data_IF_655351883993
#
_entry.id   IF_655351883993
#
_cell.length_a   1.000
_cell.length_b   1.000
_cell.length_c   1.000
_cell.angle_alpha   90.00
_cell.angle_beta   90.00
_cell.angle_gamma   90.00
#
_symmetry.space_group_name_H-M   'P 1'
#
loop_
_entity.id
_entity.type
_entity.pdbx_description
1 polymer ?
#
# COMPACT_ATOMS: atom_id res chain seq x y z
N UNK A 1 7.00 13.79 -5.64
CA UNK A 1 7.87 13.56 -4.93
C UNK A 1 8.36 13.39 -3.72
N UNK A 2 7.28 12.41 -3.36
CA UNK A 2 7.63 11.69 -1.52
C UNK A 2 9.15 12.06 -1.00
N UNK A 3 9.36 13.09 -1.03
CA UNK A 3 10.78 13.15 0.24
C UNK A 3 10.93 12.61 1.16
N UNK A 4 11.49 11.87 1.57
CA UNK A 4 11.95 11.34 2.91
C UNK A 4 11.25 12.11 4.31
N UNK A 5 10.72 13.44 4.08
CA UNK A 5 10.44 13.94 5.12
C UNK A 5 9.12 13.40 5.59
N UNK A 6 8.52 12.65 4.51
CA UNK A 6 6.91 12.50 4.83
C UNK A 6 6.68 11.30 5.89
N UNK A 7 7.50 10.37 5.68
CA UNK A 7 7.41 8.97 6.91
C UNK A 7 7.51 9.33 8.20
N UNK A 8 7.96 10.46 8.65
CA UNK A 8 8.01 10.75 10.22
C UNK A 8 6.66 11.33 10.08
N UNK A 9 6.01 11.79 9.64
CA UNK A 9 4.85 12.54 9.60
C UNK A 9 3.39 11.16 10.02
N UNK A 10 3.23 10.38 9.11
CA UNK A 10 2.39 9.34 9.05
C UNK A 10 2.77 8.22 10.43
N UNK A 11 3.94 8.61 10.67
CA UNK A 11 4.33 7.42 11.80
C UNK A 11 4.12 8.25 13.07
N UNK A 12 4.31 9.56 12.70
CA UNK A 12 4.22 10.97 13.97
C UNK A 12 2.97 10.63 14.64
N UNK A 13 1.65 11.09 13.45
CA UNK A 13 0.05 11.63 13.45
C UNK A 13 -0.04 9.35 14.43
N UNK A 14 0.29 8.66 14.12
CA UNK A 14 -0.21 7.43 14.34
C UNK A 14 0.05 7.16 15.97
N UNK A 15 1.52 7.60 16.26
CA UNK A 15 1.98 7.69 17.73
C UNK A 15 1.31 8.65 18.45
N UNK A 16 0.80 9.88 17.82
CA UNK A 16 0.28 10.89 18.54
C UNK A 16 -1.12 10.98 18.83
N UNK A 17 -2.05 9.85 17.76
CA UNK A 17 -3.40 9.41 18.13
C UNK A 17 -3.63 8.53 18.95
N UNK A 18 -2.59 7.20 19.26
CA UNK A 18 -2.70 5.95 19.88
C UNK A 18 -2.81 6.30 21.23
N UNK A 19 -2.50 7.35 21.83
CA UNK A 19 -2.23 7.04 23.17
C UNK A 19 -1.37 5.96 23.78
N UNK A 20 -0.09 5.69 23.09
CA UNK A 20 0.91 4.92 23.52
C UNK A 20 1.48 5.77 24.92
N UNK A 21 1.53 5.54 26.13
CA UNK A 21 1.86 6.04 27.03
C UNK A 21 3.05 6.49 26.75
N UNK A 22 3.73 7.80 27.48
CA UNK A 22 4.46 8.90 26.89
C UNK A 22 5.89 8.44 27.32
N UNK A 23 6.02 7.47 28.36
CA UNK A 23 6.72 6.55 28.82
C UNK A 23 7.08 5.22 27.80
N UNK A 24 6.50 4.75 27.56
CA UNK A 24 6.66 3.93 26.31
C UNK A 24 8.04 3.93 25.33
N UNK A 25 7.12 5.68 24.54
CA UNK A 25 7.39 6.32 23.58
C UNK A 25 9.26 6.95 24.09
N UNK A 26 8.99 6.99 24.82
CA UNK A 26 10.23 7.79 25.65
C UNK A 26 11.85 6.80 25.62
N UNK A 27 11.15 5.17 25.60
CA UNK A 27 11.95 3.85 25.82
C UNK A 27 12.15 3.01 24.95
N UNK A 28 11.28 3.12 23.72
CA UNK A 28 11.44 2.52 22.50
C UNK A 28 11.73 4.31 21.44
N UNK A 29 12.82 3.82 20.91
CA UNK A 29 13.01 4.97 19.74
C UNK A 29 12.33 4.54 18.41
N UNK A 30 11.41 4.91 18.68
CA UNK A 30 10.09 4.55 17.49
C UNK A 30 10.26 5.01 16.49
N UNK A 31 11.02 6.23 16.44
CA UNK A 31 11.49 6.51 14.76
C UNK A 31 12.62 6.26 14.11
N UNK A 32 13.47 5.32 15.37
CA UNK A 32 14.87 4.75 14.32
C UNK A 32 14.32 3.38 13.88
N UNK A 33 13.04 2.56 14.75
CA UNK A 33 12.54 1.87 14.27
C UNK A 33 11.43 2.15 13.00
N UNK A 34 11.07 2.98 13.06
CA UNK A 34 10.39 2.72 11.81
C UNK A 34 10.90 3.33 11.05
N UNK A 35 12.21 3.88 11.01
CA UNK A 35 13.10 4.13 9.72
C UNK A 35 13.73 3.15 9.28
N UNK A 36 14.38 2.39 10.21
CA UNK A 36 15.05 1.19 10.11
C UNK A 36 14.28 0.03 9.45
N UNK A 37 12.75 -0.29 9.82
CA UNK A 37 11.90 -1.06 9.03
C UNK A 37 11.16 -0.93 7.62
N UNK A 38 11.24 0.51 7.05
CA UNK A 38 10.88 1.22 5.96
C UNK A 38 12.41 1.22 5.20
N UNK A 39 13.76 1.42 5.08
CA UNK A 39 14.65 1.22 4.77
C UNK A 39 15.10 -0.47 4.78
N UNK A 40 14.81 -1.01 5.42
CA UNK A 40 14.63 -3.12 5.08
C UNK A 40 13.58 -2.90 4.08
N UNK A 41 12.80 -2.46 3.86
CA UNK A 41 11.67 -3.04 3.05
C UNK A 41 11.88 -2.32 1.93
N UNK A 42 12.46 -1.13 1.92
CA UNK A 42 12.93 -0.77 0.01
C UNK A 42 14.01 -1.93 -0.38
N UNK A 43 14.88 -2.41 0.84
CA UNK A 43 15.92 -3.07 0.15
C UNK A 43 15.28 -4.31 -0.29
N UNK A 44 14.38 -4.89 0.28
CA UNK A 44 13.73 -6.22 -0.22
C UNK A 44 12.88 -6.19 -1.18
N UNK A 45 12.73 -4.66 -1.99
CA UNK A 45 11.98 -4.32 -2.99
C UNK A 45 12.24 -5.25 -4.26
N UNK A 46 11.68 -6.41 -5.24
CA UNK A 46 12.33 -6.76 -5.78
C UNK A 46 12.66 -6.05 -7.23
N UNK A 47 13.42 -6.04 -7.67
CA UNK A 47 14.10 -5.58 -9.10
C UNK A 47 13.70 -6.07 -10.37
N UNK A 48 13.40 -5.20 -11.24
CA UNK A 48 13.98 -5.46 -13.09
C UNK A 48 14.89 -5.15 -13.00
N UNK A 49 15.93 -5.88 -14.55
CA UNK A 49 16.61 -5.78 -14.77
C UNK A 49 16.15 -4.90 -15.99
N UNK A 50 16.83 -3.90 -16.25
CA UNK A 50 16.35 -3.09 -17.12
C UNK A 50 16.00 -2.02 -16.63
N UNK A 51 15.11 -1.73 -15.80
CA UNK A 51 14.15 -1.17 -15.24
C UNK A 51 14.11 0.74 -15.26
N UNK A 52 13.90 1.35 -15.58
CA UNK A 52 14.23 3.07 -15.48
C UNK A 52 13.84 3.23 -13.92
N UNK A 53 14.46 4.52 -13.63
CA UNK A 53 14.47 4.99 -11.85
C UNK A 53 13.08 5.36 -11.43
N UNK A 54 12.51 5.35 -12.46
CA UNK A 54 10.75 6.13 -12.40
C UNK A 54 9.88 4.97 -11.77
N UNK A 55 9.99 3.84 -12.82
CA UNK A 55 9.14 2.66 -12.53
C UNK A 55 10.04 1.85 -11.29
N UNK A 56 11.14 1.59 -11.15
CA UNK A 56 11.45 1.50 -9.81
C UNK A 56 11.15 2.16 -8.82
N UNK A 57 10.98 3.20 -8.86
CA UNK A 57 10.21 4.18 -7.74
C UNK A 57 8.95 3.90 -7.13
N UNK A 58 8.04 3.75 -8.87
CA UNK A 58 6.48 3.48 -8.54
C UNK A 58 6.66 1.85 -8.12
N UNK A 59 7.62 0.95 -8.36
CA UNK A 59 7.57 0.13 -7.99
C UNK A 59 7.77 -0.39 -6.33
N UNK A 60 8.80 0.26 -5.44
CA UNK A 60 8.93 0.82 -4.36
C UNK A 60 7.36 1.18 -3.54
N UNK A 61 6.95 2.02 -4.12
CA UNK A 61 5.88 2.77 -3.91
C UNK A 61 4.70 1.60 -3.61
N UNK A 62 4.88 0.93 -4.98
CA UNK A 62 3.84 -0.27 -4.56
C UNK A 62 3.94 -1.27 -3.63
N UNK A 63 5.45 -1.80 -3.18
CA UNK A 63 5.72 -2.82 -2.63
C UNK A 63 5.52 -2.09 -0.98
N UNK A 64 5.81 -1.16 -1.07
CA UNK A 64 5.40 -0.34 0.23
C UNK A 64 3.93 -0.26 0.99
N UNK A 65 3.41 0.14 -0.17
CA UNK A 65 1.87 0.17 0.08
C UNK A 65 1.17 -1.44 0.09
N UNK A 66 1.66 -2.58 -0.59
CA UNK A 66 1.53 -4.25 0.30
C UNK A 66 1.74 -4.40 1.05
N UNK A 67 2.85 -3.91 1.24
CA UNK A 67 3.52 -4.57 3.02
C UNK A 67 3.37 -3.59 4.46
N UNK A 68 2.51 -2.62 3.65
CA UNK A 68 2.31 -1.37 5.21
C UNK A 68 0.68 -1.38 5.23
N UNK A 69 0.57 -0.51 4.09
CA UNK A 69 -0.98 -0.27 4.53
C UNK A 69 -2.23 -1.37 3.57
N UNK A 70 -1.91 -1.68 2.96
CA UNK A 70 -3.02 -3.08 3.00
C UNK A 70 -2.96 -4.10 3.98
N UNK A 71 -1.97 -4.28 4.21
CA UNK A 71 -2.03 -5.15 5.71
C UNK A 71 -2.75 -4.72 7.26
N UNK A 72 -2.63 -2.92 7.03
CA UNK A 72 -2.91 -2.69 8.34
C UNK A 72 -4.25 -2.22 8.04
N UNK A 73 -4.98 -2.35 6.28
CA UNK A 73 -6.48 -2.08 6.02
C UNK A 73 -7.25 -3.70 6.24
N UNK A 74 -6.99 -4.58 5.83
CA UNK A 74 -7.22 -5.53 6.11
C UNK A 74 -7.03 -6.41 7.48
N UNK A 75 -6.54 -6.16 8.56
CA UNK A 75 -6.48 -6.42 10.05
C UNK A 75 -7.51 -5.93 10.23
N UNK A 76 -7.52 -3.93 10.30
CA UNK A 76 -8.35 -3.32 10.74
C UNK A 76 -9.87 -3.95 10.19
N UNK A 77 -10.26 -3.94 8.72
CA UNK A 77 -11.43 -4.44 8.20
C UNK A 77 -11.82 -6.05 9.08
N UNK A 78 -11.09 -7.17 9.17
CA UNK A 78 -11.45 -8.28 9.66
C UNK A 78 -11.35 -8.21 11.21
N UNK A 79 -10.65 -7.83 11.85
CA UNK A 79 -11.00 -7.11 13.23
C UNK A 79 -12.42 -6.73 13.34
N UNK A 80 -13.11 -5.94 12.80
CA UNK A 80 -14.04 -4.50 12.96
C UNK A 80 -15.36 -5.30 12.12
N UNK A 81 -15.14 -6.25 11.35
CA UNK A 81 -16.00 -7.07 10.85
C UNK A 81 -16.70 -8.56 11.72
N UNK A 82 -15.52 -8.96 12.14
CA UNK A 82 -15.40 -10.25 12.95
C UNK A 82 -16.19 -9.67 14.23
N UNK A 83 -16.02 -9.09 14.65
CA UNK A 83 -16.63 -8.20 15.96
C UNK A 83 -18.32 -8.33 15.93
N UNK A 84 -19.18 -7.82 14.40
CA UNK A 84 -20.08 -7.74 14.46
C UNK A 84 -20.64 -9.37 13.58
N UNK A 85 -19.48 -10.36 13.80
CA UNK A 85 -19.95 -11.61 13.47
C UNK A 85 -19.83 -11.69 11.62
N UNK A 86 -19.24 -10.78 10.86
CA UNK A 86 -19.46 -10.75 9.54
C UNK A 86 -18.06 -10.96 8.76
N UNK A 87 -18.00 -11.62 7.96
CA UNK A 87 -16.66 -12.20 7.63
C UNK A 87 -16.61 -11.05 6.28
N UNK A 88 -15.73 -9.75 6.15
CA UNK A 88 -15.72 -9.62 5.04
C UNK A 88 -14.04 -9.81 4.25
N UNK A 89 -14.48 -10.20 2.83
CA UNK A 89 -13.67 -10.63 2.07
C UNK A 89 -12.95 -9.35 0.96
N UNK A 90 -11.86 -9.80 0.80
CA UNK A 90 -11.14 -8.74 -0.15
C UNK A 90 -11.03 -9.47 -1.63
N UNK A 91 -11.51 -9.12 -2.87
CA UNK A 91 -11.18 -10.44 -4.04
C UNK A 91 -10.30 -9.10 -4.27
N UNK A 92 -10.02 -7.68 -4.38
CA UNK A 92 -8.67 -7.20 -4.97
C UNK A 92 -7.22 -7.43 -4.08
N UNK A 93 -7.52 -8.41 -3.08
CA UNK A 93 -5.96 -8.44 -2.58
C UNK A 93 -5.64 -9.91 -2.54
N UNK A 94 -6.56 -10.67 -3.68
CA UNK A 94 -6.42 -11.72 -3.73
C UNK A 94 -4.96 -12.23 -4.81
N UNK A 95 -3.97 -12.84 -3.84
CA UNK A 95 -2.43 -13.04 -4.10
C UNK A 95 -2.23 -13.31 -5.67
N UNK A 96 -2.98 -13.73 -6.79
CA UNK A 96 -3.04 -13.65 -7.73
C UNK A 96 -2.96 -12.42 -9.00
N UNK A 97 -3.53 -11.70 -8.62
CA UNK A 97 -4.34 -10.71 -8.51
C UNK A 97 -3.34 -9.46 -8.45
N UNK A 98 -2.62 -9.44 -6.92
CA UNK A 98 -1.73 -8.53 -6.55
C UNK A 98 -0.03 -9.01 -7.21
N UNK A 99 0.04 -10.31 -8.20
CA UNK A 99 1.51 -10.51 -8.49
C UNK A 99 1.43 -10.45 -9.72
N UNK A 100 0.06 -10.89 -10.49
CA UNK A 100 -0.06 -10.27 -11.78
C UNK A 100 -0.52 -8.55 -12.11
N UNK A 101 -1.02 -7.77 -11.10
CA UNK A 101 -0.85 -6.27 -11.33
C UNK A 101 0.83 -5.70 -10.74
N UNK A 102 1.15 -6.40 -9.92
CA UNK A 102 2.34 -6.14 -9.38
C UNK A 102 3.91 -5.94 -10.49
N UNK A 103 3.62 -6.48 -12.20
CA UNK A 103 4.15 -6.69 -13.04
C UNK A 103 3.61 -5.97 -14.16
N UNK A 104 2.91 -5.33 -14.09
CA UNK A 104 2.12 -4.48 -15.19
C UNK A 104 2.37 -3.37 -14.82
N UNK A 105 2.92 -2.62 -16.32
CA UNK A 105 3.56 -1.20 -15.89
C UNK A 105 2.40 -0.43 -16.00
N UNK A 106 3.29 1.03 -15.62
CA UNK A 106 2.56 1.81 -15.14
C UNK A 106 1.51 2.27 -16.08
N UNK A 107 1.89 2.38 -17.41
CA UNK A 107 1.43 3.23 -18.27
C UNK A 107 0.01 2.15 -18.28
N UNK A 108 -0.11 0.93 -18.52
CA UNK A 108 -1.15 0.27 -18.50
C UNK A 108 -2.49 0.29 -17.58
N UNK A 109 -1.59 0.54 -16.18
CA UNK A 109 -2.44 0.64 -14.96
C UNK A 109 -3.26 2.22 -15.30
N UNK A 110 -2.06 2.85 -15.56
CA UNK A 110 -3.12 4.35 -15.91
C UNK A 110 -3.45 4.83 -17.67
N UNK A 111 -4.67 3.61 -17.72
CA UNK A 111 -4.52 3.46 -19.22
C UNK A 111 -5.43 4.97 -19.88
N UNK A 112 -4.67 5.82 -20.69
CA UNK A 112 -4.78 7.18 -21.10
C UNK A 112 -4.79 7.87 -20.12
N UNK A 113 -3.89 8.04 -19.33
CA UNK A 113 -4.04 9.15 -18.25
C UNK A 113 -5.26 9.27 -17.04
N UNK A 114 -6.15 7.36 -17.30
CA UNK A 114 -7.51 7.58 -16.42
C UNK A 114 -7.23 6.76 -14.64
N UNK A 115 -7.08 7.13 -14.08
CA UNK A 115 -6.93 6.59 -12.54
C UNK A 115 -7.74 5.16 -12.48
N UNK A 116 -7.16 3.85 -12.51
CA UNK A 116 -7.42 3.24 -12.32
C UNK A 116 -7.85 1.97 -14.15
N UNK A 117 -7.41 2.91 -15.40
CA UNK A 117 -7.39 2.47 -16.81
C UNK A 117 -7.70 1.25 -16.66
N UNK A 118 -6.69 0.51 -16.31
CA UNK A 118 -6.75 -0.96 -16.89
C UNK A 118 -8.51 -1.56 -16.15
N UNK A 119 -8.79 -1.39 -15.14
CA UNK A 119 -9.78 -1.99 -13.91
C UNK A 119 -11.10 -1.65 -15.01
N UNK A 120 -10.72 -0.22 -15.34
CA UNK A 120 -12.54 0.48 -16.01
C UNK A 120 -11.98 -0.42 -17.56
N UNK A 121 -10.73 -0.43 -18.08
CA UNK A 121 -10.95 -1.35 -19.43
C UNK A 121 -11.58 -2.63 -19.47
N UNK A 122 -11.21 -3.63 -18.19
CA UNK A 122 -11.38 -4.72 -17.95
C UNK A 122 -12.94 -4.79 -17.47
N UNK A 123 -13.12 -4.14 -16.93
CA UNK A 123 -14.81 -4.23 -16.75
C UNK A 123 -15.74 -3.58 -17.76
N UNK A 124 -15.53 -3.22 -19.17
CA UNK A 124 -16.30 -2.77 -20.42
C UNK A 124 -16.92 -4.30 -20.81
N UNK A 125 -18.35 -3.66 -21.37
CA UNK A 125 -19.00 -4.80 -21.25
C UNK A 125 -19.87 -5.96 -20.48
N UNK A 126 -19.00 -5.74 -18.88
CA UNK A 126 -19.50 -6.26 -17.76
C UNK A 126 -20.38 -5.62 -16.68
N UNK A 127 -19.96 -3.95 -16.31
CA UNK A 127 -20.28 -3.13 -15.67
C UNK A 127 -21.18 -2.14 -16.58
N UNK A 128 -22.13 -1.42 -16.11
CA UNK A 128 -23.07 -0.17 -16.87
C UNK A 128 -22.05 1.13 -16.77
N UNK A 129 -22.60 1.27 -18.36
CA UNK A 129 -21.81 2.38 -18.40
C UNK A 129 -21.42 3.67 -17.19
N UNK A 130 -22.57 3.87 -16.45
CA UNK A 130 -22.46 4.60 -15.64
C UNK A 130 -21.62 4.88 -14.11
N UNK A 131 -21.03 2.73 -14.16
CA UNK A 131 -19.87 3.18 -13.00
C UNK A 131 -18.64 2.69 -13.88
N UNK A 132 -18.31 2.96 -14.98
CA UNK A 132 -16.80 3.31 -16.11
C UNK A 132 -16.70 4.57 -16.12
#
# INVERSE_FOLDING_TARGET
MLQGRDLPMVYGYAAKENAANDDIIQKVDLESYARTAYQKTINETPKLYGEDQIEARRRQISYLNLRWFMVTLMDRMDRTSMHCGLEARVPFADHRIVEYLYNVPWELKCLNGVVKGLLRAAGEGILPDEVL
#
